data_IF_421651762947
#
_entry.id   IF_421651762947
#
_cell.length_a   1.000
_cell.length_b   1.000
_cell.length_c   1.000
_cell.angle_alpha   90.00
_cell.angle_beta   90.00
_cell.angle_gamma   90.00
#
_symmetry.space_group_name_H-M   'P 1'
#
loop_
_entity.id
_entity.type
_entity.pdbx_description
1 polymer ?
#
# COMPACT_ATOMS: atom_id res chain seq x y z
N UNK A 1 3.15 -15.88 -15.36
CA UNK A 1 2.42 -17.47 -15.02
C UNK A 1 3.65 -17.80 -15.25
N UNK A 2 4.65 -18.08 -13.78
CA UNK A 2 5.65 -18.75 -13.57
C UNK A 2 5.26 -20.86 -13.08
N UNK A 3 6.03 -21.58 -13.92
CA UNK A 3 5.57 -22.72 -13.71
C UNK A 3 5.64 -23.70 -12.63
N UNK A 4 4.56 -24.16 -12.61
CA UNK A 4 4.39 -25.01 -11.07
C UNK A 4 5.25 -26.01 -10.30
N UNK A 5 6.34 -26.28 -10.91
CA UNK A 5 7.38 -27.49 -10.78
C UNK A 5 8.87 -26.60 -10.25
N UNK A 6 9.25 -25.36 -9.68
CA UNK A 6 10.22 -25.24 -9.38
C UNK A 6 10.44 -24.78 -8.20
N UNK A 7 11.29 -25.78 -7.25
CA UNK A 7 11.63 -25.60 -6.04
C UNK A 7 11.69 -24.16 -5.26
N UNK A 8 10.85 -23.85 -4.29
CA UNK A 8 10.58 -22.86 -3.68
C UNK A 8 11.38 -21.64 -4.17
N UNK A 9 11.41 -21.00 -5.08
CA UNK A 9 11.72 -19.61 -5.56
C UNK A 9 13.13 -19.14 -4.46
N UNK A 10 14.39 -19.40 -5.30
CA UNK A 10 15.65 -18.59 -3.95
C UNK A 10 15.03 -17.55 -3.86
N UNK A 11 15.67 -17.43 -2.76
CA UNK A 11 15.49 -15.82 -1.39
C UNK A 11 15.43 -14.96 -2.32
N UNK A 12 16.72 -14.74 -2.93
CA UNK A 12 17.03 -13.48 -4.08
C UNK A 12 15.91 -13.34 -5.31
N UNK A 13 15.23 -14.25 -5.61
CA UNK A 13 14.14 -13.91 -6.65
C UNK A 13 12.85 -13.50 -5.50
N UNK A 14 12.51 -13.90 -4.76
CA UNK A 14 11.45 -13.31 -3.59
C UNK A 14 11.89 -11.29 -3.52
N UNK A 15 12.80 -11.40 -2.98
CA UNK A 15 13.25 -10.47 -2.63
C UNK A 15 13.33 -9.49 -3.60
N UNK A 16 13.54 -9.49 -4.86
CA UNK A 16 13.47 -8.72 -5.79
C UNK A 16 12.02 -8.97 -6.15
N UNK A 17 11.03 -9.75 -5.83
CA UNK A 17 9.50 -9.46 -6.04
C UNK A 17 9.33 -8.38 -5.64
N UNK A 18 9.57 -8.51 -4.12
CA UNK A 18 9.32 -7.79 -2.99
C UNK A 18 9.29 -6.12 -2.98
N UNK A 19 10.60 -6.06 -3.79
CA UNK A 19 11.14 -4.99 -3.81
C UNK A 19 10.16 -4.26 -5.16
N UNK A 20 9.69 -4.87 -6.35
CA UNK A 20 8.61 -4.76 -7.28
C UNK A 20 7.66 -3.83 -6.24
N UNK A 21 7.12 -4.47 -5.56
CA UNK A 21 5.74 -4.56 -5.03
C UNK A 21 5.82 -3.18 -4.27
N UNK A 22 6.81 -2.99 -3.37
CA UNK A 22 6.97 -2.19 -2.86
C UNK A 22 7.12 -0.82 -3.76
N UNK A 23 8.10 -1.00 -4.05
CA UNK A 23 7.71 -0.07 -5.51
C UNK A 23 6.66 0.55 -6.54
N UNK A 24 5.94 -0.24 -6.17
CA UNK A 24 4.56 -0.28 -7.05
C UNK A 24 3.36 0.45 -6.16
N UNK A 25 3.61 0.52 -4.89
CA UNK A 25 3.18 0.58 -3.44
C UNK A 25 3.02 1.89 -3.11
N UNK A 26 4.78 2.41 -3.26
CA UNK A 26 5.22 3.67 -3.29
C UNK A 26 4.50 4.90 -4.18
N UNK A 27 4.64 4.39 -5.41
CA UNK A 27 4.18 5.01 -6.68
C UNK A 27 2.39 5.47 -6.61
N UNK A 28 1.84 4.54 -5.93
CA UNK A 28 0.18 3.98 -6.06
C UNK A 28 0.40 5.39 -4.67
N UNK A 29 0.88 5.39 -3.35
CA UNK A 29 0.74 6.91 -2.15
C UNK A 29 1.68 8.15 -2.87
N UNK A 30 2.91 8.19 -3.14
CA UNK A 30 2.62 9.07 -3.87
C UNK A 30 2.09 10.02 -4.50
N UNK A 31 1.30 9.21 -5.40
CA UNK A 31 -0.03 9.62 -6.43
C UNK A 31 -0.76 10.09 -5.20
N UNK A 32 -1.42 9.30 -4.45
CA UNK A 32 -2.33 9.83 -3.47
C UNK A 32 -2.16 10.78 -2.63
N UNK A 33 -0.94 11.44 -2.42
CA UNK A 33 -0.14 12.52 -2.15
C UNK A 33 -0.94 14.15 -2.59
N UNK A 34 -0.54 13.87 -3.97
CA UNK A 34 -0.71 14.93 -4.84
C UNK A 34 -1.82 16.09 -4.79
N UNK A 35 -3.37 15.29 -4.58
CA UNK A 35 -4.73 15.99 -4.23
C UNK A 35 -4.26 17.21 -2.78
N UNK A 36 -3.74 16.17 -2.09
CA UNK A 36 -3.62 16.66 -0.48
C UNK A 36 -2.53 17.87 -0.32
N UNK A 37 -1.26 18.08 -1.36
CA UNK A 37 -0.52 19.18 -1.50
C UNK A 37 -1.54 20.25 -2.41
N UNK A 38 -1.72 20.53 -3.22
CA UNK A 38 -2.38 20.99 -3.65
C UNK A 38 -3.75 21.54 -3.30
N UNK A 39 -4.90 20.90 -2.61
CA UNK A 39 -5.73 21.44 -1.53
C UNK A 39 -5.35 22.24 -0.55
N UNK A 40 -4.09 21.89 0.19
CA UNK A 40 -3.43 22.63 1.59
C UNK A 40 -2.90 23.81 0.63
N UNK A 41 -2.02 23.84 -0.82
CA UNK A 41 -1.35 25.17 -1.21
C UNK A 41 -2.98 25.82 -1.99
N UNK A 42 -3.58 25.57 -2.65
CA UNK A 42 -4.70 26.36 -3.29
C UNK A 42 -5.90 26.91 -2.25
N UNK A 43 -6.06 25.92 -1.32
CA UNK A 43 -7.41 26.43 -0.29
C UNK A 43 -7.13 27.39 1.08
N UNK A 44 -6.54 26.92 1.42
CA UNK A 44 -5.23 27.18 2.46
C UNK A 44 -4.21 28.48 3.01
N UNK A 45 -3.61 28.57 1.00
CA UNK A 45 -2.12 29.01 1.07
C UNK A 45 -1.50 28.69 1.50
N UNK A 46 -1.04 27.35 2.31
CA UNK A 46 0.19 26.77 2.98
C UNK A 46 1.48 26.74 1.63
N UNK A 47 2.82 27.38 2.39
CA UNK A 47 3.60 27.02 1.38
C UNK A 47 3.66 25.21 0.95
N UNK A 48 4.58 25.18 -0.05
CA UNK A 48 4.31 23.78 -0.45
C UNK A 48 5.04 23.24 0.74
N UNK A 49 5.89 23.02 1.22
CA UNK A 49 6.68 22.17 2.49
C UNK A 49 5.93 21.67 3.40
N UNK A 50 4.71 22.76 4.02
CA UNK A 50 4.04 22.78 4.34
C UNK A 50 2.78 21.78 4.59
N UNK A 51 2.38 22.14 3.20
CA UNK A 51 1.11 21.25 2.24
C UNK A 51 1.67 19.75 2.08
N UNK A 52 2.90 19.60 1.81
CA UNK A 52 3.35 18.72 1.83
C UNK A 52 3.24 17.66 3.08
N UNK A 53 3.74 18.67 3.90
CA UNK A 53 3.72 18.15 5.69
C UNK A 53 2.36 17.45 6.13
N UNK A 54 1.90 18.20 5.90
CA UNK A 54 0.21 18.14 6.28
C UNK A 54 -0.93 17.23 5.35
N UNK A 55 0.18 17.27 4.46
CA UNK A 55 -0.91 16.09 3.40
C UNK A 55 -0.44 14.46 3.88
N UNK A 56 0.92 14.61 4.34
CA UNK A 56 1.58 13.46 4.55
C UNK A 56 1.33 13.07 6.19
N UNK A 57 0.83 13.88 7.00
CA UNK A 57 0.33 13.66 8.29
C UNK A 57 -0.69 13.23 8.25
N UNK A 58 -2.09 12.84 7.27
CA UNK A 58 -3.05 12.45 7.06
C UNK A 58 -3.09 10.71 6.94
N UNK A 59 -1.84 10.40 7.25
CA UNK A 59 -2.19 9.22 7.43
C UNK A 59 -2.12 8.46 8.45
N UNK A 60 -1.75 9.00 9.70
CA UNK A 60 -1.75 8.43 10.84
C UNK A 60 -2.44 9.94 11.85
N UNK A 61 -2.05 9.30 13.46
CA UNK A 61 -2.82 10.52 14.12
C UNK A 61 -2.38 11.41 14.51
N UNK A 62 -0.87 11.80 13.84
CA UNK A 62 0.18 12.96 13.46
C UNK A 62 -0.83 14.00 13.50
N UNK A 63 -1.01 15.14 14.29
CA UNK A 63 -1.74 16.71 14.16
C UNK A 63 -0.96 17.15 13.06
N UNK A 64 -1.73 18.19 12.27
CA UNK A 64 -1.31 19.00 10.94
C UNK A 64 -0.41 20.05 11.65
N UNK A 65 0.91 20.41 10.83
CA UNK A 65 1.62 21.30 10.96
C UNK A 65 0.76 22.95 11.40
N UNK A 66 0.29 23.06 10.29
CA UNK A 66 -0.78 23.88 10.28
C UNK A 66 -2.40 23.81 9.77
N UNK A 67 -2.95 24.36 10.86
CA UNK A 67 -4.85 23.88 11.07
C UNK A 67 -5.20 24.29 10.06
N UNK A 68 -6.15 23.92 8.76
CA UNK A 68 -6.65 24.03 8.31
C UNK A 68 -7.97 25.53 8.92
N UNK A 69 -8.13 26.87 8.94
CA UNK A 69 -8.78 27.93 9.27
C UNK A 69 -10.21 28.13 8.39
N UNK A 70 -10.01 28.10 6.85
CA UNK A 70 -10.95 28.14 6.42
C UNK A 70 -12.15 26.77 6.29
N UNK A 71 -13.45 27.51 6.24
CA UNK A 71 -14.53 26.09 6.20
C UNK A 71 -14.30 25.62 5.71
N UNK A 72 -14.03 25.46 3.79
CA UNK A 72 -13.76 24.47 2.90
C UNK A 72 -12.43 24.01 2.90
N UNK A 73 -11.34 24.37 4.23
CA UNK A 73 -10.75 23.66 3.87
C UNK A 73 -10.31 22.64 4.99
N UNK A 74 -10.99 23.11 6.34
CA UNK A 74 -12.15 21.74 6.71
C UNK A 74 -12.54 20.42 6.65
N UNK A 75 -13.52 20.86 5.73
CA UNK A 75 -14.04 19.83 5.11
C UNK A 75 -13.11 19.31 3.99
N UNK A 76 -12.62 19.77 3.12
CA UNK A 76 -11.10 19.18 2.10
C UNK A 76 -10.55 18.19 3.23
N UNK A 77 -10.05 18.59 4.73
CA UNK A 77 -9.25 18.10 4.96
C UNK A 77 -9.65 16.99 5.78
N UNK A 78 -10.51 16.83 6.14
CA UNK A 78 -11.80 15.59 6.26
C UNK A 78 -11.72 15.04 5.50
N UNK A 79 -12.45 14.72 3.91
CA UNK A 79 -12.56 14.50 3.14
C UNK A 79 -11.32 13.90 2.49
N UNK A 80 -9.87 14.63 2.34
CA UNK A 80 -8.58 14.29 1.73
C UNK A 80 -8.17 13.08 2.82
N UNK A 81 -8.33 13.82 4.34
CA UNK A 81 -7.82 11.81 5.09
C UNK A 81 -8.26 10.81 4.97
N UNK A 82 -9.66 10.83 5.02
CA UNK A 82 -10.61 9.66 4.61
C UNK A 82 -9.91 9.30 3.27
N UNK A 83 -9.40 9.59 2.52
CA UNK A 83 -8.86 9.03 1.40
C UNK A 83 -7.59 8.96 1.09
N UNK A 84 -6.67 9.50 1.55
CA UNK A 84 -5.42 9.07 2.14
C UNK A 84 -5.31 8.09 2.80
N UNK A 85 -6.00 7.30 3.67
CA UNK A 85 -5.96 6.51 4.24
C UNK A 85 -6.55 5.34 3.81
N UNK A 86 -7.39 5.27 3.09
CA UNK A 86 -7.73 4.11 1.89
C UNK A 86 -6.94 3.95 0.89
N UNK A 87 -5.90 4.76 0.40
CA UNK A 87 -4.86 4.87 -0.63
C UNK A 87 -3.46 4.05 0.75
N UNK A 88 -3.35 4.30 1.81
CA UNK A 88 -2.54 3.93 2.83
C UNK A 88 -2.62 2.48 3.01
N UNK A 89 -3.84 1.94 2.74
CA UNK A 89 -4.38 0.41 2.97
C UNK A 89 -4.25 -0.14 1.90
N UNK A 90 -4.61 0.12 0.98
CA UNK A 90 -4.32 -0.48 -0.94
C UNK A 90 -2.96 -0.38 -1.05
N UNK A 91 -1.77 0.44 -0.70
CA UNK A 91 -0.89 0.36 -0.51
C UNK A 91 -0.15 -1.11 0.02
N UNK A 92 -0.89 -1.31 1.55
CA UNK A 92 -0.59 -2.04 2.33
C UNK A 92 -0.72 -3.50 1.59
N UNK A 93 -2.13 -3.47 1.01
CA UNK A 93 -2.83 -4.78 0.18
C UNK A 93 -1.70 -4.85 -0.90
N UNK A 94 -1.07 -3.98 -1.63
CA UNK A 94 -0.30 -4.19 -2.40
C UNK A 94 1.51 -4.92 -2.24
N UNK A 95 1.55 -4.47 -1.03
CA UNK A 95 3.09 -5.28 -0.46
C UNK A 95 2.89 -6.71 0.26
N UNK A 96 1.17 -6.56 0.88
CA UNK A 96 0.93 -7.91 1.05
C UNK A 96 0.76 -9.45 0.18
N UNK A 97 0.35 -8.81 -1.07
CA UNK A 97 -0.51 -9.72 -2.38
C UNK A 97 0.44 -10.88 -2.65
N UNK A 98 2.01 -10.47 -2.23
CA UNK A 98 3.14 -11.46 -2.73
C UNK A 98 3.22 -12.86 -1.55
N UNK A 99 3.19 -12.29 -0.29
CA UNK A 99 3.11 -13.27 0.71
C UNK A 99 1.93 -14.04 0.61
N UNK A 100 0.69 -13.30 0.34
CA UNK A 100 -0.42 -14.39 0.94
C UNK A 100 -0.83 -14.99 -0.85
N UNK A 101 -0.02 -14.62 -1.47
CA UNK A 101 -0.14 -15.66 -2.52
C UNK A 101 1.11 -16.92 -2.75
N UNK A 102 2.06 -16.77 -1.67
CA UNK A 102 3.06 -17.46 -1.37
C UNK A 102 2.18 -18.60 -0.47
N UNK A 103 1.57 -18.14 0.39
CA UNK A 103 0.66 -19.21 0.80
C UNK A 103 -0.32 -19.93 0.70
N UNK A 104 -1.03 -19.05 -0.09
CA UNK A 104 -2.55 -20.26 -0.75
C UNK A 104 -2.15 -21.09 -1.59
N UNK A 105 -0.72 -21.07 -2.19
CA UNK A 105 0.56 -21.80 -2.94
C UNK A 105 1.09 -22.92 -2.31
N UNK A 106 1.55 -22.39 -1.27
CA UNK A 106 1.73 -23.57 -0.39
C UNK A 106 0.94 -24.52 0.52
N UNK A 107 -0.04 -24.30 0.82
CA UNK A 107 -1.35 -24.92 1.28
C UNK A 107 -1.91 -25.96 0.23
N UNK A 108 -2.00 -25.57 -1.11
CA UNK A 108 -2.29 -26.52 -2.26
C UNK A 108 -1.66 -27.34 -2.44
N UNK A 109 -0.59 -27.28 -2.32
CA UNK A 109 0.79 -28.38 -2.85
C UNK A 109 0.69 -29.27 -1.20
N UNK A 110 0.51 -29.05 -0.23
CA UNK A 110 0.07 -29.96 0.97
C UNK A 110 -0.91 -30.80 0.66
N UNK A 111 -1.98 -30.53 0.14
CA UNK A 111 -3.12 -31.32 -0.11
C UNK A 111 -3.12 -32.24 -1.27
N UNK A 112 -2.22 -31.54 -2.65
CA UNK A 112 -2.41 -32.85 -3.27
C UNK A 112 -0.95 -33.93 -2.90
N UNK A 113 -0.29 -33.64 -2.39
CA UNK A 113 1.26 -34.58 -2.07
C UNK A 113 0.59 -35.69 -0.81
N UNK A 114 -0.93 -35.42 -0.35
CA UNK A 114 -1.61 -36.29 0.61
C UNK A 114 -2.11 -37.42 0.06
N UNK A 115 -2.83 -37.10 -1.24
CA UNK A 115 -3.85 -37.82 -1.82
C UNK A 115 -2.96 -38.47 -2.91
N UNK A 116 -1.76 -38.14 -3.47
CA UNK A 116 -0.89 -39.55 -4.11
C UNK A 116 -0.37 -40.51 -3.36
N UNK A 117 -0.11 -40.21 -1.97
CA UNK A 117 0.39 -41.06 -1.19
C UNK A 117 -0.10 -42.23 -0.45
N UNK A 118 -1.87 -41.80 -0.80
CA UNK A 118 -2.99 -42.81 -0.60
C UNK A 118 -3.10 -43.83 -1.89
N UNK A 119 -3.11 -43.20 -2.93
CA UNK A 119 -3.64 -44.03 -4.65
C UNK A 119 -2.59 -44.95 -4.89
N UNK A 120 -1.21 -45.11 -3.95
CA UNK A 120 -0.31 -46.06 -4.22
C UNK A 120 0.01 -47.26 -2.79
N UNK A 121 -1.04 -47.49 -1.97
CA UNK A 121 -0.77 -48.19 -0.67
C UNK A 121 -2.12 -49.17 -1.20
#
# INVERSE_FOLDING_TARGET
MEKFTDKLISLDKFILRLLRFLLHALIVFLIGIIPGVLGFFLIESHAIPDAILNSVSMIGTQSLHIEPVSTLGKYFSAIYGLFLQAIFFIAIGVVVTPFVHRILHSWHIDDDETEEGKEKK
#
